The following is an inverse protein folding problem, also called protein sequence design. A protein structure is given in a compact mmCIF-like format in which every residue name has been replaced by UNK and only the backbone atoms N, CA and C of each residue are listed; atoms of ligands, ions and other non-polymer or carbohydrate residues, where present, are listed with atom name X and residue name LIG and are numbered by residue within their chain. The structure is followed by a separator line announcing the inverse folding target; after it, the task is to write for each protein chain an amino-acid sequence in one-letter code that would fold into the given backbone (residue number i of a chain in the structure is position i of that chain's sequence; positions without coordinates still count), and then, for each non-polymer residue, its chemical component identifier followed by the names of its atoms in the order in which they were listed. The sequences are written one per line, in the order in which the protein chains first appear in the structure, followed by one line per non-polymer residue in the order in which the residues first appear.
data_IF_155849164705
#
_entry.id   IF_155849164705
#
_cell.length_a   1.000
_cell.length_b   1.000
_cell.length_c   1.000
_cell.angle_alpha   90.00
_cell.angle_beta   90.00
_cell.angle_gamma   90.00
#
_symmetry.space_group_name_H-M   'P 1'
#
loop_
_entity.id
_entity.type
_entity.pdbx_description
1 polymer ?
#
# COMPACT_ATOMS: atom_id res chain seq x y z
N UNK A 1 5.16 -15.95 5.13
CA UNK A 1 6.24 -15.38 5.79
C UNK A 1 5.45 -14.01 5.09
N UNK A 2 4.34 -13.23 5.41
CA UNK A 2 4.17 -11.94 4.71
C UNK A 2 5.18 -10.93 4.67
N UNK A 3 5.30 -9.94 3.61
CA UNK A 3 6.37 -9.12 4.24
C UNK A 3 5.74 -7.75 4.65
N UNK A 4 6.21 -7.02 5.41
CA UNK A 4 5.66 -5.73 5.68
C UNK A 4 6.33 -4.67 4.49
N UNK A 5 4.83 -3.45 4.74
CA UNK A 5 5.32 -2.55 3.66
C UNK A 5 5.39 -1.18 4.40
N UNK A 6 5.96 -0.04 4.56
CA UNK A 6 5.72 1.06 4.97
C UNK A 6 4.64 2.08 4.02
N UNK A 7 3.02 1.98 4.05
CA UNK A 7 2.49 2.76 3.39
C UNK A 7 2.22 4.23 3.91
N UNK A 8 2.49 4.56 3.07
CA UNK A 8 2.42 6.55 3.71
C UNK A 8 0.95 7.00 3.28
N UNK A 9 0.55 7.50 3.70
CA UNK A 9 -0.83 7.80 3.54
C UNK A 9 -0.73 9.72 2.86
N UNK A 10 -1.18 9.29 2.52
CA UNK A 10 -1.74 10.67 1.02
C UNK A 10 -2.59 12.12 1.96
N UNK A 11 -2.96 11.87 2.94
CA UNK A 11 -4.65 12.54 3.52
C UNK A 11 -3.55 12.84 4.61
N UNK A 12 -3.10 12.61 5.30
CA UNK A 12 -2.84 13.00 6.84
C UNK A 12 -1.12 12.79 7.08
N UNK A 13 -0.14 11.85 6.08
CA UNK A 13 1.13 11.97 5.69
C UNK A 13 1.44 10.64 6.80
N UNK A 14 1.24 9.93 7.54
CA UNK A 14 1.19 8.50 8.79
C UNK A 14 1.64 8.07 7.46
N UNK A 15 2.68 7.13 8.75
CA UNK A 15 3.31 5.95 7.56
C UNK A 15 2.72 4.64 8.61
N UNK A 16 2.48 3.71 7.91
CA UNK A 16 1.94 2.53 8.83
C UNK A 16 2.43 1.42 8.39
N UNK A 17 2.89 0.31 8.84
CA UNK A 17 3.29 -1.01 8.29
C UNK A 17 2.03 -2.05 8.28
N UNK A 18 1.89 -2.01 6.57
CA UNK A 18 1.14 -3.25 6.02
C UNK A 18 1.70 -4.23 5.58
N UNK A 19 0.75 -5.77 5.71
CA UNK A 19 1.63 -6.90 4.91
C UNK A 19 1.15 -6.61 3.87
N UNK A 20 1.75 -7.13 3.21
CA UNK A 20 1.77 -7.35 1.38
C UNK A 20 1.37 -8.35 1.58
N UNK A 21 0.47 -8.60 0.75
CA UNK A 21 -0.33 -10.36 0.42
C UNK A 21 0.21 -11.06 -0.69
N UNK A 22 0.85 -11.93 -0.79
CA UNK A 22 1.37 -12.90 -1.07
C UNK A 22 0.34 -13.10 -2.59
N UNK A 23 1.04 -12.71 -3.78
CA UNK A 23 0.30 -13.16 -5.12
C UNK A 23 -0.77 -12.35 -4.93
N UNK A 24 -1.64 -11.26 -4.42
CA UNK A 24 -2.31 -10.36 -4.73
C UNK A 24 -1.90 -8.88 -4.14
N UNK A 25 -2.81 -7.77 -4.95
CA UNK A 25 -2.73 -6.89 -5.11
C UNK A 25 -3.73 -5.78 -3.84
N UNK A 26 -3.19 -5.05 -3.66
CA UNK A 26 -4.09 -3.65 -1.94
C UNK A 26 -4.18 -2.88 -2.91
N UNK A 27 -5.50 -2.71 -3.89
CA UNK A 27 -5.30 -1.58 -4.66
C UNK A 27 -6.36 -0.50 -3.78
N UNK A 28 -7.05 -0.71 -2.52
CA UNK A 28 -7.37 0.02 -1.47
C UNK A 28 -7.03 -0.15 -0.11
N UNK A 29 -6.58 0.83 0.51
CA UNK A 29 -6.12 0.63 1.93
C UNK A 29 -7.02 1.47 3.31
N UNK A 30 -7.36 1.40 4.11
CA UNK A 30 -8.19 2.24 4.85
C UNK A 30 -7.11 2.40 6.02
N UNK A 31 -7.07 3.99 6.08
CA UNK A 31 -5.72 4.32 7.27
C UNK A 31 -6.11 4.57 8.69
N UNK A 32 -5.32 3.43 9.73
CA UNK A 32 -5.61 4.03 10.66
C UNK A 32 -5.87 5.07 11.61
N UNK A 33 -4.80 5.79 11.04
CA UNK A 33 -5.41 7.10 12.32
C UNK A 33 -6.10 7.87 11.59
N UNK A 34 -6.34 8.46 10.29
CA UNK A 34 -7.28 8.87 9.97
C UNK A 34 -8.75 8.41 9.18
N UNK A 35 -8.79 7.50 9.66
CA UNK A 35 -9.69 6.59 9.36
C UNK A 35 -10.24 6.95 7.17
N UNK A 36 -9.53 7.48 6.92
CA UNK A 36 -9.94 7.61 5.11
C UNK A 36 -9.31 6.11 4.42
N UNK A 37 -9.79 6.19 2.90
CA UNK A 37 -9.85 5.07 1.89
C UNK A 37 -8.46 5.77 1.24
N UNK A 38 -7.80 5.24 1.29
CA UNK A 38 -6.54 5.30 0.47
C UNK A 38 -6.88 4.75 -0.91
N UNK A 39 -6.53 5.05 -1.80
CA UNK A 39 -6.81 4.29 -3.39
C UNK A 39 -5.96 4.68 -4.18
N UNK A 40 -5.30 3.39 -4.88
CA UNK A 40 -4.24 3.71 -5.83
C UNK A 40 -4.80 4.85 -7.12
N UNK A 41 -3.37 5.48 -7.51
CA UNK A 41 -3.87 6.48 -8.48
C UNK A 41 -3.74 5.66 -9.70
N UNK A 42 -4.33 6.33 -10.98
CA UNK A 42 -4.50 6.16 -11.93
C UNK A 42 -2.64 5.77 -12.83
N UNK A 43 -2.59 4.92 -12.63
CA UNK A 43 -1.14 4.45 -13.36
C UNK A 43 -0.11 3.81 -12.35
N UNK A 44 -0.95 3.72 -11.41
CA UNK A 44 0.26 2.45 -10.13
C UNK A 44 -0.88 1.38 -10.06
N UNK A 45 -0.02 0.11 -9.97
CA UNK A 45 -0.66 -1.39 -9.73
C UNK A 45 -1.16 -0.94 -8.40
N UNK A 46 -1.10 -0.74 -7.55
CA UNK A 46 -1.60 -1.14 -5.74
C UNK A 46 -1.17 0.20 -5.18
N UNK A 47 -2.24 0.36 -4.05
CA UNK A 47 -1.55 1.54 -3.02
C UNK A 47 -0.24 1.55 -2.60
N UNK A 48 0.58 0.35 -2.47
CA UNK A 48 1.61 -0.04 -1.84
C UNK A 48 3.28 0.41 -2.98
N UNK A 49 2.60 0.11 -4.60
CA UNK A 49 3.64 0.15 -5.33
C UNK A 49 3.51 1.62 -5.83
N UNK A 50 2.40 2.64 -5.33
CA UNK A 50 2.33 4.37 -4.80
C UNK A 50 2.36 5.07 -4.11
N UNK A 51 2.24 4.27 -2.62
CA UNK A 51 2.58 4.99 -1.88
C UNK A 51 3.70 4.81 -0.52
N UNK A 52 4.42 3.14 -0.36
CA UNK A 52 5.12 2.34 0.01
C UNK A 52 6.41 2.37 -0.60
N UNK A 53 7.41 2.47 0.03
CA UNK A 53 8.76 2.20 -0.10
C UNK A 53 8.90 0.89 -0.79
N UNK A 54 8.44 -0.13 -0.93
CA UNK A 54 8.68 -1.46 -1.43
C UNK A 54 7.71 -1.54 -2.08
N UNK A 55 7.59 -2.31 -3.05
CA UNK A 55 7.45 -3.09 -4.30
C UNK A 55 6.45 -4.00 -4.26
N UNK A 56 5.20 -4.37 -4.47
CA UNK A 56 4.33 -5.58 -4.60
C UNK A 56 5.33 -6.87 -5.42
N UNK A 57 5.60 -7.97 -4.55
CA UNK A 57 6.08 -9.16 -5.32
C UNK A 57 5.14 -9.52 -6.64
N UNK A 58 3.98 -9.28 -6.46
CA UNK A 58 2.99 -9.64 -8.19
C UNK A 58 3.86 -8.61 -8.86
N UNK A 59 4.39 -7.78 -9.05
CA UNK A 59 5.07 -6.87 -10.33
C UNK A 59 6.33 -7.77 -10.72
N UNK A 60 7.06 -8.52 -9.78
CA UNK A 60 8.22 -9.35 -10.65
C UNK A 60 7.61 -10.26 -11.45
N UNK A 61 7.82 -10.09 -12.74
CA UNK A 61 7.70 -10.71 -13.93
C UNK A 61 7.85 -10.40 -14.80
#
# INVERSE_FOLDING_TARGET
MAEIANLKCPYCGEVQGIEIPKGKCLAFHICSKCGRLIKAPKGSCCVICAYSDKKCEVSVR
#
